data_IF_911042438964
#
_entry.id   IF_911042438964
#
_cell.length_a   1.000
_cell.length_b   1.000
_cell.length_c   1.000
_cell.angle_alpha   90.00
_cell.angle_beta   90.00
_cell.angle_gamma   90.00
#
_symmetry.space_group_name_H-M   'P 1'
#
loop_
_entity.id
_entity.type
_entity.pdbx_description
1 polymer ?
#
# COMPACT_ATOMS: atom_id res chain seq x y z
N UNK A 1 -43.09 9.78 43.24
CA UNK A 1 -42.44 8.14 43.05
C UNK A 1 -41.20 8.53 42.68
N UNK A 2 -39.83 7.90 42.57
CA UNK A 2 -39.02 8.28 41.66
C UNK A 2 -38.86 7.15 41.05
N UNK A 3 -39.15 6.36 40.21
CA UNK A 3 -38.90 5.34 38.96
C UNK A 3 -37.67 4.31 39.47
N UNK A 4 -37.36 3.36 39.58
CA UNK A 4 -36.42 2.88 40.18
C UNK A 4 -35.87 2.50 38.39
N UNK A 5 -34.29 2.60 38.54
CA UNK A 5 -33.65 2.29 37.39
C UNK A 5 -33.82 0.83 36.95
N UNK A 6 -34.11 0.06 37.47
CA UNK A 6 -34.14 -1.37 37.22
C UNK A 6 -35.49 -1.27 36.46
N UNK A 7 -36.64 -0.47 36.92
CA UNK A 7 -38.07 -0.56 36.00
C UNK A 7 -37.80 0.18 35.21
N UNK A 8 -36.75 1.24 34.76
CA UNK A 8 -37.22 2.37 33.30
C UNK A 8 -36.20 1.05 32.51
N UNK A 9 -35.02 0.08 33.04
CA UNK A 9 -34.82 -1.29 32.30
C UNK A 9 -35.31 -1.95 32.01
N UNK A 10 -36.10 -2.55 32.62
CA UNK A 10 -37.06 -3.40 32.66
C UNK A 10 -38.19 -3.41 31.18
N UNK A 11 -39.18 -2.00 31.41
CA UNK A 11 -39.68 -1.38 30.36
C UNK A 11 -39.01 -1.27 28.90
N UNK A 12 -37.46 -0.44 29.00
CA UNK A 12 -37.26 -0.36 27.69
C UNK A 12 -36.70 -1.61 27.08
N UNK A 13 -36.48 -2.81 27.45
CA UNK A 13 -36.00 -4.07 26.96
C UNK A 13 -37.18 -4.90 26.75
N UNK A 14 -38.49 -4.84 27.10
CA UNK A 14 -39.38 -5.34 26.84
C UNK A 14 -40.40 -4.78 25.79
N UNK A 15 -40.20 -3.09 25.66
CA UNK A 15 -40.93 -2.40 24.68
C UNK A 15 -40.74 -2.89 23.27
N UNK A 16 -42.03 -3.16 22.45
CA UNK A 16 -41.92 -3.45 21.00
C UNK A 16 -40.86 -2.55 20.08
N UNK A 17 -40.06 -2.86 19.57
CA UNK A 17 -38.91 -2.70 19.08
C UNK A 17 -39.60 -1.90 17.29
N UNK A 18 -40.01 -0.43 17.28
CA UNK A 18 -39.96 -0.62 15.58
C UNK A 18 -39.24 0.13 15.08
N UNK A 19 -39.24 -0.53 13.70
CA UNK A 19 -38.01 -0.06 12.47
C UNK A 19 -37.25 0.97 12.88
N UNK A 20 -35.94 0.84 12.90
CA UNK A 20 -35.48 2.48 13.63
C UNK A 20 -35.16 3.30 12.77
N UNK A 21 -34.90 2.70 11.49
CA UNK A 21 -35.17 3.47 9.74
C UNK A 21 -36.46 3.65 9.49
N UNK A 22 -37.17 3.40 9.59
CA UNK A 22 -38.80 3.81 9.47
C UNK A 22 -39.18 4.89 10.12
N UNK A 23 -39.21 4.39 11.52
CA UNK A 23 -39.26 5.55 12.63
C UNK A 23 -39.07 6.86 12.37
N UNK A 24 -37.39 6.57 12.09
CA UNK A 24 -36.76 7.71 12.04
C UNK A 24 -37.30 8.94 10.58
N UNK A 25 -37.36 7.99 9.50
CA UNK A 25 -37.50 8.55 8.09
C UNK A 25 -39.39 9.57 7.82
N UNK A 26 -40.02 8.55 9.38
CA UNK A 26 -41.50 9.30 9.19
C UNK A 26 -41.13 10.43 10.05
N UNK A 27 -40.65 10.39 11.22
CA UNK A 27 -40.26 11.36 12.15
C UNK A 27 -39.75 13.26 11.32
N UNK A 28 -38.58 12.49 10.68
CA UNK A 28 -37.73 13.29 9.76
C UNK A 28 -38.36 14.06 9.07
N UNK A 29 -39.64 13.26 8.18
CA UNK A 29 -40.41 13.59 6.94
C UNK A 29 -41.56 14.72 7.56
N UNK A 30 -42.17 14.73 9.20
CA UNK A 30 -43.12 15.41 9.67
C UNK A 30 -42.56 16.64 10.48
N UNK A 31 -40.97 16.91 10.37
CA UNK A 31 -40.51 18.16 10.87
C UNK A 31 -40.01 19.04 9.97
N UNK A 32 -39.88 18.07 8.74
CA UNK A 32 -39.12 18.73 7.52
C UNK A 32 -40.34 18.78 6.55
N UNK A 33 -41.69 19.10 6.29
CA UNK A 33 -42.84 18.64 5.42
C UNK A 33 -42.40 19.21 3.74
N UNK A 34 -41.35 20.69 3.73
CA UNK A 34 -41.51 21.48 2.76
C UNK A 34 -40.33 20.77 1.89
N UNK A 35 -39.47 19.62 2.36
CA UNK A 35 -38.13 19.29 1.92
C UNK A 35 -38.15 18.15 1.46
N UNK A 36 -37.55 18.08 0.27
CA UNK A 36 -37.92 16.32 -0.20
C UNK A 36 -36.35 15.48 0.72
N UNK A 37 -36.45 14.20 1.42
CA UNK A 37 -35.37 13.62 2.16
C UNK A 37 -35.22 12.10 1.20
N UNK A 38 -34.27 12.11 0.73
CA UNK A 38 -32.95 10.79 0.32
C UNK A 38 -32.34 10.37 1.42
N UNK A 39 -32.63 8.88 1.41
CA UNK A 39 -31.81 8.14 2.92
C UNK A 39 -30.82 7.29 1.78
N UNK A 40 -29.82 7.79 2.35
CA UNK A 40 -28.51 6.48 2.24
C UNK A 40 -27.71 5.68 3.32
N UNK A 41 -27.87 4.49 3.31
CA UNK A 41 -26.62 3.59 4.50
C UNK A 41 -25.50 3.17 3.61
N UNK A 42 -25.31 3.56 2.33
CA UNK A 42 -23.87 3.21 2.20
C UNK A 42 -22.63 3.42 3.06
N UNK A 43 -21.95 2.66 2.98
CA UNK A 43 -20.77 2.73 4.07
C UNK A 43 -19.84 3.47 3.56
N UNK A 44 -19.74 3.77 2.22
CA UNK A 44 -18.81 4.90 1.19
C UNK A 44 -19.21 6.31 1.26
N UNK A 45 -20.24 6.78 1.57
CA UNK A 45 -20.96 7.80 2.03
C UNK A 45 -20.47 8.77 3.16
N UNK A 46 -19.59 9.10 2.90
CA UNK A 46 -18.65 9.54 4.03
C UNK A 46 -18.18 11.42 3.70
N UNK A 47 -19.53 12.22 4.39
CA UNK A 47 -19.46 13.70 3.59
C UNK A 47 -18.01 14.51 4.38
N UNK A 48 -17.81 13.97 5.49
CA UNK A 48 -16.88 14.78 6.25
C UNK A 48 -15.58 14.40 5.45
N UNK A 49 -15.36 13.59 5.16
CA UNK A 49 -13.79 13.03 3.81
C UNK A 49 -14.16 13.92 2.79
N UNK A 50 -14.94 13.74 2.12
CA UNK A 50 -15.73 13.85 0.84
C UNK A 50 -15.45 15.82 0.99
N UNK A 51 -16.04 16.44 1.91
CA UNK A 51 -15.81 18.15 2.40
C UNK A 51 -14.42 18.04 2.17
N UNK A 52 -13.46 17.41 3.18
CA UNK A 52 -12.14 17.82 3.40
C UNK A 52 -11.51 17.24 2.17
N UNK A 53 -11.96 16.77 0.91
CA UNK A 53 -11.26 16.59 -0.23
C UNK A 53 -11.48 17.34 -1.14
N UNK A 54 -12.22 18.48 -0.97
CA UNK A 54 -13.09 19.18 -2.52
C UNK A 54 -13.48 20.67 -1.61
N UNK A 55 -12.62 21.46 -0.90
CA UNK A 55 -13.23 21.99 -0.04
C UNK A 55 -13.85 23.39 -0.87
N UNK A 56 -13.64 23.66 -2.06
CA UNK A 56 -13.57 24.79 -2.57
C UNK A 56 -15.46 24.81 -3.32
N UNK A 57 -15.82 23.27 -3.42
CA UNK A 57 -16.94 23.02 -3.87
C UNK A 57 -18.45 22.37 -2.52
N UNK A 58 -17.69 22.77 -1.32
CA UNK A 58 -18.03 22.19 -0.34
C UNK A 58 -18.10 22.78 1.34
N UNK A 59 -19.21 23.08 2.07
CA UNK A 59 -19.25 23.96 2.82
C UNK A 59 -20.16 23.11 4.06
N UNK A 60 -19.74 22.57 5.00
CA UNK A 60 -20.12 21.45 6.12
C UNK A 60 -20.30 22.27 7.28
N UNK A 61 -21.30 22.21 8.22
CA UNK A 61 -20.75 23.08 9.86
C UNK A 61 -22.16 22.24 10.37
N UNK A 62 -21.74 21.98 11.82
CA UNK A 62 -23.13 21.34 12.46
C UNK A 62 -23.83 22.13 12.88
N UNK A 63 -25.33 22.11 12.35
CA UNK A 63 -26.89 22.86 12.97
C UNK A 63 -26.88 22.98 14.35
N UNK A 64 -27.52 24.08 14.48
CA UNK A 64 -27.95 24.25 16.06
C UNK A 64 -29.20 24.24 16.36
N UNK A 65 -29.72 24.04 15.26
CA UNK A 65 -31.45 22.92 15.27
C UNK A 65 -31.74 21.66 15.75
N UNK A 66 -30.58 20.68 15.63
CA UNK A 66 -30.39 19.53 15.63
C UNK A 66 -29.20 19.26 17.07
N UNK A 67 -29.47 18.39 18.03
CA UNK A 67 -29.10 18.10 19.31
C UNK A 67 -27.87 17.02 18.67
N UNK A 68 -26.50 17.11 19.29
CA UNK A 68 -25.75 16.03 18.99
C UNK A 68 -25.16 14.97 19.88
N UNK A 69 -25.42 13.48 19.74
CA UNK A 69 -24.96 12.60 20.55
C UNK A 69 -23.97 12.29 19.96
N UNK A 70 -22.58 12.87 20.85
CA UNK A 70 -21.36 12.23 21.03
C UNK A 70 -20.86 10.67 21.69
N UNK A 71 -20.29 9.83 21.02
CA UNK A 71 -19.40 9.08 21.72
C UNK A 71 -17.85 8.83 21.92
N UNK A 72 -17.44 9.38 23.25
CA UNK A 72 -15.99 9.92 23.98
C UNK A 72 -15.54 8.90 23.27
N UNK A 73 -14.45 8.42 22.81
CA UNK A 73 -13.65 6.95 22.87
C UNK A 73 -12.29 7.14 22.94
N UNK A 74 -11.41 6.56 23.83
CA UNK A 74 -9.92 6.49 24.26
C UNK A 74 -9.12 5.79 22.59
N UNK A 75 -8.34 6.28 22.31
CA UNK A 75 -7.23 6.22 21.16
C UNK A 75 -6.09 5.91 21.47
N UNK A 76 -5.29 4.40 21.68
CA UNK A 76 -4.24 4.03 21.97
C UNK A 76 -3.22 4.68 21.25
N UNK A 77 -2.00 5.31 22.25
CA UNK A 77 -0.75 5.56 21.11
C UNK A 77 -0.03 4.44 19.91
N UNK A 78 0.29 4.85 18.59
CA UNK A 78 1.11 3.40 18.05
C UNK A 78 2.01 2.96 18.91
N UNK A 79 2.64 3.45 19.75
CA UNK A 79 3.59 3.10 20.29
C UNK A 79 3.50 3.67 21.76
N UNK A 80 3.76 2.74 23.22
CA UNK A 80 3.45 3.13 24.60
C UNK A 80 4.31 4.15 24.71
N UNK A 81 5.51 5.09 24.17
CA UNK A 81 6.18 5.80 24.25
C UNK A 81 6.01 6.95 23.29
N UNK A 82 5.14 6.94 22.75
CA UNK A 82 4.65 7.83 22.17
C UNK A 82 3.42 8.76 22.71
N UNK A 83 3.40 8.74 23.90
CA UNK A 83 2.45 9.39 24.98
C UNK A 83 1.29 8.60 25.40
N UNK A 84 0.49 9.41 26.08
CA UNK A 84 -0.40 8.79 26.60
C UNK A 84 -1.96 8.48 25.66
N UNK A 85 -2.32 8.24 24.33
CA UNK A 85 -2.77 8.21 23.34
C UNK A 85 -3.55 9.86 23.33
N UNK A 86 -5.33 9.50 22.64
CA UNK A 86 -5.90 10.74 22.35
C UNK A 86 -7.67 10.36 22.40
N UNK A 87 -8.12 11.00 22.84
CA UNK A 87 -9.61 11.04 22.87
C UNK A 87 -10.17 11.56 21.15
N UNK A 88 -11.23 10.15 20.50
CA UNK A 88 -11.80 10.67 19.73
C UNK A 88 -13.23 10.43 20.12
N UNK A 89 -14.06 11.92 19.20
CA UNK A 89 -15.33 11.84 19.49
C UNK A 89 -15.65 10.97 17.86
N UNK A 90 -16.66 10.22 18.63
CA UNK A 90 -18.01 9.53 17.10
C UNK A 90 -18.78 10.18 17.34
N UNK A 91 -19.83 10.66 16.40
CA UNK A 91 -21.38 10.99 16.62
C UNK A 91 -22.00 10.04 16.29
N UNK A 92 -22.88 9.58 17.05
CA UNK A 92 -23.87 8.55 16.97
C UNK A 92 -25.45 9.54 16.70
N UNK A 93 -25.56 10.74 17.01
CA UNK A 93 -26.58 11.22 16.61
C UNK A 93 -26.56 13.38 15.91
N UNK A 94 -26.60 13.00 15.04
CA UNK A 94 -26.11 14.47 14.85
C UNK A 94 -26.86 15.42 12.93
N UNK A 95 -27.14 16.47 13.75
CA UNK A 95 -27.22 17.17 12.05
C UNK A 95 -26.62 18.36 11.61
N UNK A 96 -26.50 18.63 10.14
CA UNK A 96 -25.05 19.58 9.35
C UNK A 96 -26.29 20.12 8.70
N UNK A 97 -25.77 21.82 8.26
CA UNK A 97 -25.90 22.26 7.28
C UNK A 97 -24.98 22.40 6.52
N UNK A 98 -24.88 21.85 4.73
CA UNK A 98 -24.52 21.55 3.65
C UNK A 98 -24.08 22.93 2.53
N UNK A 99 -23.23 22.90 2.27
CA UNK A 99 -23.71 23.54 0.78
C UNK A 99 -22.84 23.20 -0.30
N UNK A 100 -23.23 22.32 -1.06
CA UNK A 100 -22.16 21.64 -2.07
C UNK A 100 -22.60 22.50 -3.49
N UNK A 101 -21.61 22.98 -4.05
CA UNK A 101 -21.46 23.84 -5.37
C UNK A 101 -22.20 25.10 -4.90
N UNK A 102 -23.62 25.04 -5.52
CA UNK A 102 -24.17 26.39 -4.86
C UNK A 102 -26.05 25.66 -4.42
N UNK A 103 -25.70 24.55 -4.17
CA UNK A 103 -27.22 23.74 -3.57
C UNK A 103 -26.83 23.25 -1.94
N UNK A 104 -28.11 23.78 -1.48
CA UNK A 104 -28.14 23.55 0.76
C UNK A 104 -28.68 22.67 0.71
N UNK A 105 -28.47 21.77 1.46
CA UNK A 105 -28.81 20.49 2.34
C UNK A 105 -28.61 20.76 3.48
N UNK A 106 -29.75 20.24 4.42
CA UNK A 106 -30.06 19.47 5.73
C UNK A 106 -29.46 17.96 5.60
N UNK A 107 -28.26 17.60 6.55
CA UNK A 107 -28.10 16.33 6.43
C UNK A 107 -28.62 15.96 8.28
N UNK A 108 -28.98 14.61 8.35
CA UNK A 108 -29.13 13.98 10.43
C UNK A 108 -28.42 12.87 9.69
N UNK A 109 -27.48 12.25 10.79
CA UNK A 109 -26.82 10.86 10.78
C UNK A 109 -27.50 10.46 12.05
N UNK A 110 -27.99 9.24 11.76
CA UNK A 110 -27.95 8.15 13.16
C UNK A 110 -27.40 7.27 12.78
N UNK A 111 -26.68 6.77 14.01
CA UNK A 111 -26.00 5.92 14.06
C UNK A 111 -26.80 4.45 14.84
N UNK A 112 -26.70 3.37 14.94
CA UNK A 112 -27.00 2.11 15.78
C UNK A 112 -26.20 0.78 15.78
N UNK A 113 -26.46 -0.04 16.54
CA UNK A 113 -25.71 -1.09 16.40
C UNK A 113 -27.02 -2.38 15.95
N UNK A 114 -27.12 -3.17 14.76
CA UNK A 114 -27.52 -4.20 14.08
C UNK A 114 -27.18 -5.30 14.62
N UNK A 115 -27.59 -6.15 15.26
CA UNK A 115 -26.99 -7.43 15.84
C UNK A 115 -26.59 -8.17 14.24
N UNK A 116 -25.58 -8.94 14.84
CA UNK A 116 -24.56 -9.52 13.41
C UNK A 116 -24.93 -8.62 12.35
N UNK A 117 -24.84 -7.55 12.27
CA UNK A 117 -24.36 -6.45 11.38
C UNK A 117 -23.09 -6.06 11.39
N UNK A 118 -22.84 -5.16 12.85
CA UNK A 118 -22.38 -4.12 13.72
C UNK A 118 -22.93 -2.95 13.69
N UNK A 119 -22.15 -1.91 13.43
CA UNK A 119 -22.84 -0.69 13.44
C UNK A 119 -23.22 0.10 11.69
N UNK A 120 -24.98 -0.08 11.99
CA UNK A 120 -25.06 0.53 10.71
C UNK A 120 -24.96 2.73 10.84
N UNK A 121 -25.29 3.01 10.08
CA UNK A 121 -25.43 4.93 9.98
C UNK A 121 -25.93 4.56 9.10
N UNK A 122 -27.15 5.41 9.21
CA UNK A 122 -27.85 6.38 8.06
C UNK A 122 -27.68 7.71 7.87
N UNK A 123 -28.06 8.00 6.85
CA UNK A 123 -27.79 9.50 6.21
C UNK A 123 -29.55 9.71 5.98
N UNK A 124 -29.94 10.84 6.46
CA UNK A 124 -30.82 11.48 5.58
C UNK A 124 -29.92 13.07 4.92
N UNK A 125 -30.96 13.11 4.15
CA UNK A 125 -30.05 14.02 3.12
C UNK A 125 -31.72 14.76 2.50
N UNK A 126 -31.37 16.24 3.26
CA UNK A 126 -32.92 17.03 3.04
C UNK A 126 -32.59 18.26 2.05
N UNK A 127 -32.96 18.39 0.89
CA UNK A 127 -32.56 19.62 -0.40
C UNK A 127 -34.85 19.64 -0.59
N UNK A 128 -34.68 21.05 -1.69
CA UNK A 128 -35.56 20.92 -2.37
C UNK A 128 -35.84 19.90 -3.07
N UNK A 129 -34.82 19.88 -3.97
CA UNK A 129 -35.40 19.58 -5.33
C UNK A 129 -34.54 17.32 -4.93
N UNK A 130 -35.13 16.65 -4.85
CA UNK A 130 -34.55 15.21 -4.78
C UNK A 130 -33.72 14.51 -5.86
N UNK A 131 -33.63 15.35 -6.82
CA UNK A 131 -32.52 14.78 -7.65
C UNK A 131 -31.00 15.77 -7.11
N UNK A 132 -30.90 16.51 -6.42
CA UNK A 132 -29.79 17.20 -5.95
C UNK A 132 -29.24 16.00 -5.06
N UNK A 133 -29.97 15.50 -4.23
CA UNK A 133 -29.47 14.55 -3.09
C UNK A 133 -28.87 13.51 -3.82
N UNK A 134 -29.58 12.76 -4.60
CA UNK A 134 -28.74 11.61 -5.44
C UNK A 134 -27.80 12.36 -6.11
N UNK A 135 -27.32 13.06 -7.05
CA UNK A 135 -26.15 13.97 -7.17
C UNK A 135 -25.34 13.92 -6.03
N UNK A 136 -25.48 14.29 -5.16
CA UNK A 136 -24.97 15.05 -3.86
C UNK A 136 -24.50 13.10 -3.39
N UNK A 137 -24.90 12.14 -3.19
CA UNK A 137 -24.64 10.60 -2.94
C UNK A 137 -23.83 9.79 -3.63
N UNK A 138 -24.18 10.07 -5.18
CA UNK A 138 -23.35 9.65 -6.09
C UNK A 138 -22.01 10.16 -5.99
N UNK A 139 -21.44 11.62 -6.26
CA UNK A 139 -20.79 12.46 -6.46
C UNK A 139 -20.05 11.79 -4.43
N UNK A 140 -20.19 11.80 -3.37
CA UNK A 140 -19.66 11.42 -2.22
C UNK A 140 -19.37 10.30 -2.30
N UNK A 141 -20.32 9.37 -3.08
CA UNK A 141 -20.02 7.65 -2.87
C UNK A 141 -19.01 7.33 -3.82
N UNK A 142 -19.05 8.10 -4.60
CA UNK A 142 -17.31 7.84 -5.77
C UNK A 142 -16.06 8.42 -5.35
N UNK A 143 -16.09 9.62 -4.97
CA UNK A 143 -15.00 10.12 -4.06
C UNK A 143 -14.41 9.14 -3.04
N UNK A 144 -14.95 8.78 -2.44
CA UNK A 144 -15.00 8.40 -1.46
C UNK A 144 -14.83 6.55 -1.76
N UNK A 145 -15.67 5.96 -2.26
CA UNK A 145 -15.23 4.19 -3.10
C UNK A 145 -13.54 4.44 -3.30
N UNK A 146 -13.21 5.46 -3.98
CA UNK A 146 -11.81 5.69 -3.91
C UNK A 146 -11.08 5.43 -2.61
N UNK A 147 -9.72 4.51 -2.18
CA UNK A 147 -9.28 4.62 -0.93
C UNK A 147 -8.26 5.64 -1.56
N UNK A 148 -8.19 6.51 -0.44
CA UNK A 148 -6.68 7.81 -0.52
C UNK A 148 -5.88 7.21 0.50
N UNK A 149 -5.11 7.58 0.54
CA UNK A 149 -3.61 7.02 1.64
C UNK A 149 -3.48 6.10 1.68
N UNK A 150 -3.98 5.01 0.89
CA UNK A 150 -4.22 3.40 1.93
C UNK A 150 -3.53 3.07 0.27
N UNK A 151 -2.66 1.41 0.84
CA UNK A 151 -2.71 0.54 -0.08
C UNK A 151 -3.53 -0.62 0.45
N UNK A 152 -4.42 -1.35 -0.57
CA UNK A 152 -4.96 -2.36 -0.59
C UNK A 152 -4.10 -3.65 -0.44
N UNK A 153 -3.65 -4.84 0.64
CA UNK A 153 -3.15 -5.63 0.73
C UNK A 153 -4.56 -6.84 0.83
N UNK A 154 -3.93 -7.82 -0.26
CA UNK A 154 -4.61 -9.08 -0.09
C UNK A 154 -3.86 -10.04 0.85
N UNK A 155 -4.04 -10.71 1.76
CA UNK A 155 -3.68 -11.63 3.19
C UNK A 155 -4.76 -12.04 3.59
N UNK A 156 -4.56 -13.54 3.80
CA UNK A 156 -5.58 -14.69 4.62
C UNK A 156 -7.09 -14.39 3.85
N UNK A 157 -6.59 -14.78 2.83
CA UNK A 157 -8.07 -14.60 2.36
C UNK A 157 -8.97 -13.41 2.19
N UNK A 158 -8.34 -12.31 2.13
CA UNK A 158 -9.73 -11.17 2.55
C UNK A 158 -8.31 -9.74 1.94
N UNK A 159 -8.92 -8.71 0.75
CA UNK A 159 -8.19 -7.63 0.78
C UNK A 159 -8.82 -6.81 2.57
N UNK A 160 -7.77 -6.11 2.79
CA UNK A 160 -7.46 -5.25 3.70
C UNK A 160 -6.56 -3.47 2.93
N UNK A 161 -6.99 -2.56 4.03
CA UNK A 161 -6.62 -1.07 3.42
C UNK A 161 -5.42 -1.49 4.70
N UNK A 162 -3.90 -1.18 4.05
CA UNK A 162 -2.85 -0.48 5.04
C UNK A 162 -2.61 0.85 5.05
N UNK A 163 -2.52 1.61 5.43
CA UNK A 163 -2.11 3.16 6.09
C UNK A 163 -0.49 3.35 6.14
N UNK A 164 -0.01 1.94 6.87
CA UNK A 164 1.17 1.81 7.04
C UNK A 164 2.07 2.02 5.83
N UNK A 165 1.84 1.28 5.05
CA UNK A 165 2.18 0.21 4.14
C UNK A 165 2.28 2.16 2.90
N UNK A 166 1.06 2.79 2.93
CA UNK A 166 0.83 3.70 2.30
C UNK A 166 1.88 4.87 2.95
N UNK A 167 2.14 5.03 3.43
CA UNK A 167 3.30 5.90 4.61
C UNK A 167 4.59 5.30 4.18
N UNK A 168 4.88 4.51 4.20
CA UNK A 168 6.29 3.60 3.65
C UNK A 168 6.59 3.90 2.59
N UNK A 169 5.43 4.01 1.52
CA UNK A 169 5.87 4.30 -0.06
C UNK A 169 5.76 6.03 -0.25
N UNK A 170 5.30 6.59 0.46
CA UNK A 170 5.59 8.06 0.54
C UNK A 170 6.91 8.43 0.78
N UNK A 171 7.73 7.77 1.71
CA UNK A 171 8.69 8.14 1.93
C UNK A 171 9.88 7.12 1.13
N UNK A 172 9.38 6.28 0.17
CA UNK A 172 10.28 6.11 -0.87
C UNK A 172 10.53 7.15 -1.45
N UNK A 173 11.91 6.93 -2.27
CA UNK A 173 12.30 8.37 -3.19
C UNK A 173 13.49 7.53 -4.07
N UNK A 174 13.51 7.48 -5.21
CA UNK A 174 14.33 7.33 -6.59
C UNK A 174 15.77 7.54 -5.56
N UNK A 175 15.61 8.63 -5.37
CA UNK A 175 16.93 9.03 -5.03
C UNK A 175 18.04 8.64 -3.87
N UNK A 176 16.76 7.59 -2.98
CA UNK A 176 17.31 6.98 -2.16
C UNK A 176 17.49 5.28 -2.58
N UNK A 177 17.42 5.03 -3.84
CA UNK A 177 17.70 3.34 -4.77
C UNK A 177 18.84 4.00 -5.50
N UNK A 178 20.02 3.56 -4.51
CA UNK A 178 21.00 3.62 -5.03
C UNK A 178 21.44 2.50 -6.29
N UNK A 179 21.32 2.34 -7.30
CA UNK A 179 21.92 1.36 -8.49
C UNK A 179 22.30 1.93 -9.64
N UNK A 180 22.61 1.44 -10.81
CA UNK A 180 23.54 1.79 -11.58
C UNK A 180 22.05 2.43 -12.21
N UNK A 181 23.02 3.57 -12.63
CA UNK A 181 21.79 4.86 -13.36
C UNK A 181 21.33 4.51 -14.59
N UNK A 182 22.03 3.67 -15.34
CA UNK A 182 21.12 3.09 -16.82
C UNK A 182 19.85 2.47 -16.35
N UNK A 183 20.05 1.48 -15.80
CA UNK A 183 19.22 0.70 -14.94
C UNK A 183 17.90 1.45 -14.57
N UNK A 184 18.05 2.29 -13.77
CA UNK A 184 17.37 3.41 -13.11
C UNK A 184 16.81 4.15 -13.72
N UNK A 185 17.05 4.67 -15.29
CA UNK A 185 16.61 5.55 -16.15
C UNK A 185 15.17 4.46 -16.84
N UNK A 186 15.65 3.34 -17.28
CA UNK A 186 15.06 2.37 -17.90
C UNK A 186 13.45 1.86 -17.17
N UNK A 187 14.23 1.57 -16.09
CA UNK A 187 12.68 1.15 -15.34
C UNK A 187 11.83 2.58 -15.11
N UNK A 188 12.32 3.87 -14.73
CA UNK A 188 11.54 4.88 -14.81
C UNK A 188 11.08 5.16 -16.07
N UNK A 189 11.70 5.21 -17.39
CA UNK A 189 11.21 5.33 -18.73
C UNK A 189 10.25 4.32 -19.12
N UNK A 190 10.06 3.43 -18.29
CA UNK A 190 9.35 2.35 -18.92
C UNK A 190 7.66 2.18 -18.52
N UNK A 191 7.51 2.48 -17.12
CA UNK A 191 6.31 2.51 -16.50
C UNK A 191 5.85 3.95 -17.13
N UNK A 192 6.58 5.11 -17.01
CA UNK A 192 6.08 6.36 -17.39
C UNK A 192 5.29 6.31 -18.83
N UNK A 193 6.36 5.76 -19.81
CA UNK A 193 5.69 5.86 -20.94
C UNK A 193 4.21 4.56 -21.06
N UNK A 194 4.50 3.48 -20.20
CA UNK A 194 2.90 3.31 -20.36
C UNK A 194 2.10 3.46 -19.89
N UNK A 195 2.00 4.21 -18.80
CA UNK A 195 0.63 5.23 -18.15
C UNK A 195 0.51 6.28 -19.38
N UNK A 196 1.46 6.98 -19.84
CA UNK A 196 1.11 8.09 -20.94
C UNK A 196 0.77 7.53 -22.26
N UNK A 197 0.43 5.81 -22.35
CA UNK A 197 0.47 5.67 -23.79
C UNK A 197 -1.00 5.32 -23.70
N UNK A 198 -1.89 4.94 -22.86
CA UNK A 198 -3.56 4.70 -22.41
C UNK A 198 -3.81 4.80 -23.92
N UNK A 199 -3.99 6.03 -24.45
CA UNK A 199 -4.80 6.31 -26.06
C UNK A 199 -4.41 5.41 -27.23
N UNK A 200 -3.28 5.27 -26.81
CA UNK A 200 -2.33 4.60 -27.94
C UNK A 200 -2.66 3.02 -28.30
N UNK A 201 -2.80 2.46 -26.80
CA UNK A 201 -2.75 1.14 -26.92
C UNK A 201 -4.78 1.10 -27.18
N UNK A 202 -5.20 1.62 -27.17
CA UNK A 202 -6.99 2.15 -27.09
C UNK A 202 -7.50 1.68 -28.68
N UNK A 203 -6.32 2.91 -29.67
CA UNK A 203 -6.62 3.29 -30.89
C UNK A 203 -6.02 2.01 -31.56
N UNK A 204 -4.80 1.24 -31.38
CA UNK A 204 -4.38 -0.18 -31.78
C UNK A 204 -5.34 -1.41 -31.43
N UNK A 205 -6.17 -1.17 -30.53
CA UNK A 205 -6.90 -2.41 -30.52
C UNK A 205 -6.18 -3.21 -29.54
N UNK A 206 -5.08 -2.98 -29.07
CA UNK A 206 -4.68 -3.72 -27.97
C UNK A 206 -4.50 -3.97 -26.41
N UNK A 207 -4.09 -4.95 -25.69
CA UNK A 207 -4.75 -4.55 -24.21
C UNK A 207 -3.77 -4.15 -23.77
N UNK A 208 -4.29 -2.53 -22.80
CA UNK A 208 -3.43 -1.79 -22.26
C UNK A 208 -3.09 -2.68 -21.26
N UNK A 209 -2.09 -3.59 -20.82
CA UNK A 209 -1.18 -3.72 -20.04
C UNK A 209 0.34 -4.32 -20.20
N UNK A 210 1.07 -3.81 -18.94
CA UNK A 210 2.85 -4.74 -18.84
C UNK A 210 2.91 -5.22 -17.90
N UNK A 211 3.70 -6.50 -17.87
CA UNK A 211 4.13 -6.95 -16.85
C UNK A 211 6.18 -6.66 -16.83
N UNK A 212 6.15 -6.20 -15.73
CA UNK A 212 7.75 -5.74 -15.02
C UNK A 212 8.03 -7.22 -14.24
N UNK A 213 9.46 -7.66 -14.04
CA UNK A 213 10.41 -8.40 -13.09
C UNK A 213 11.15 -7.61 -12.59
N UNK A 214 11.40 -7.83 -11.37
CA UNK A 214 12.87 -7.49 -10.68
C UNK A 214 13.42 -8.73 -10.04
N UNK A 215 14.27 -9.15 -11.08
CA UNK A 215 15.13 -9.74 -10.67
C UNK A 215 16.21 -9.63 -9.65
N UNK A 216 16.97 -10.98 -9.36
CA UNK A 216 18.29 -10.67 -8.26
C UNK A 216 18.65 -11.01 -7.20
N UNK A 217 19.49 -10.75 -6.52
CA UNK A 217 19.87 -11.06 -4.94
C UNK A 217 19.14 -10.66 -4.07
N UNK A 218 19.00 -11.09 -2.62
CA UNK A 218 18.44 -10.12 -1.80
C UNK A 218 18.94 -9.11 -1.32
N UNK A 219 18.13 -8.54 -0.78
CA UNK A 219 19.27 -6.66 -0.42
C UNK A 219 19.88 -5.63 -1.19
N UNK A 220 19.18 -6.17 -2.89
CA UNK A 220 19.80 -5.73 -3.63
C UNK A 220 18.87 -4.41 -4.26
N UNK A 221 17.97 -3.64 -3.54
CA UNK A 221 17.16 -2.52 -3.75
C UNK A 221 15.49 -3.00 -4.54
N UNK A 222 14.97 -3.76 -4.66
CA UNK A 222 14.21 -4.41 -5.42
C UNK A 222 12.56 -3.88 -4.68
N UNK A 223 12.78 -3.81 -3.42
CA UNK A 223 11.17 -3.25 -2.72
C UNK A 223 11.12 -2.06 -2.55
N UNK A 224 12.28 -1.62 -2.61
CA UNK A 224 12.33 0.17 -2.04
C UNK A 224 12.10 0.39 -3.49
N UNK A 225 12.78 -0.09 -4.80
CA UNK A 225 12.21 0.33 -6.29
C UNK A 225 11.27 0.53 -6.74
N UNK A 226 10.66 -0.68 -6.06
CA UNK A 226 8.91 -0.97 -6.23
C UNK A 226 8.21 0.12 -5.73
N UNK A 227 8.71 0.56 -4.46
CA UNK A 227 7.76 1.65 -3.68
C UNK A 227 7.93 2.77 -4.21
N UNK A 228 9.12 3.12 -4.62
CA UNK A 228 9.53 4.63 -5.75
C UNK A 228 8.90 4.41 -6.96
N UNK A 229 8.32 2.91 -7.98
CA UNK A 229 7.50 3.24 -9.03
C UNK A 229 5.81 3.43 -8.48
N UNK A 230 5.68 2.66 -7.39
CA UNK A 230 3.97 3.34 -6.74
C UNK A 230 3.84 4.43 -6.27
N UNK A 231 4.64 5.01 -5.67
CA UNK A 231 4.86 6.52 -5.52
C UNK A 231 4.53 7.37 -6.39
N UNK A 232 5.19 7.07 -7.50
CA UNK A 232 5.09 7.92 -8.88
C UNK A 232 4.32 7.62 -10.12
N UNK A 233 3.67 6.56 -9.92
CA UNK A 233 2.76 6.32 -10.61
C UNK A 233 1.22 7.26 -10.09
N UNK A 234 1.59 7.51 -8.90
CA UNK A 234 0.34 7.65 -8.77
C UNK A 234 -1.31 7.20 -8.92
N UNK A 235 -0.91 5.71 -8.88
CA UNK A 235 -2.43 5.07 -9.80
C UNK A 235 -2.84 4.00 -8.04
N UNK A 236 -3.78 3.59 -7.85
CA UNK A 236 -4.01 2.57 -6.95
C UNK A 236 -3.26 1.12 -6.80
N UNK A 237 -3.06 0.89 -5.92
CA UNK A 237 -1.85 -0.37 -5.59
C UNK A 237 -2.15 -0.79 -5.03
N UNK A 238 -2.53 -2.25 -5.34
CA UNK A 238 -2.91 -3.55 -5.12
C UNK A 238 -1.40 -4.75 -4.68
N UNK A 239 -1.57 -4.72 -3.07
CA UNK A 239 -0.08 -5.89 -2.80
C UNK A 239 -0.71 -7.06 -2.47
N UNK A 240 -0.53 -7.80 -2.74
CA UNK A 240 -0.56 -9.22 -2.81
C UNK A 240 0.27 -9.99 -1.95
N UNK A 241 0.21 -10.80 -0.61
CA UNK A 241 1.09 -11.19 0.11
C UNK A 241 0.54 -12.91 0.30
N UNK A 242 -0.05 -13.30 -0.52
CA UNK A 242 -0.93 -14.67 -0.17
C UNK A 242 -1.85 -15.02 -1.56
N UNK A 243 -1.49 -16.18 -1.94
CA UNK A 243 -2.96 -16.50 -3.19
C UNK A 243 -4.16 -17.21 -2.16
N UNK A 244 -3.55 -17.71 -0.81
CA UNK A 244 -5.00 -18.21 -0.04
C UNK A 244 -6.12 -17.46 -0.09
N UNK A 245 -7.52 -18.03 -0.44
CA UNK A 245 -8.82 -17.85 -0.39
C UNK A 245 -9.48 -18.91 0.86
N UNK A 246 -10.58 -18.99 0.74
CA UNK A 246 -11.80 -19.76 1.81
C UNK A 246 -11.32 -20.93 1.07
N UNK A 247 -11.81 -20.91 -0.57
CA UNK A 247 -12.03 -22.19 -1.60
C UNK A 247 -11.04 -22.01 -1.95
N UNK A 248 -9.66 -22.07 -1.56
CA UNK A 248 -8.64 -21.51 -2.34
C UNK A 248 -7.65 -20.97 -3.25
N UNK A 249 -6.29 -21.15 -3.67
CA UNK A 249 -5.60 -20.61 -4.00
C UNK A 249 -6.07 -20.24 -5.57
N UNK A 250 -6.99 -20.85 -6.68
CA UNK A 250 -7.65 -20.28 -7.64
C UNK A 250 -8.76 -19.03 -6.96
N UNK A 251 -9.31 -19.17 -6.28
CA UNK A 251 -10.46 -18.21 -5.98
C UNK A 251 -9.83 -17.46 -5.53
N UNK A 252 -8.69 -17.51 -4.60
CA UNK A 252 -7.81 -15.76 -4.25
C UNK A 252 -7.34 -15.31 -5.63
N UNK A 253 -6.30 -16.05 -6.70
CA UNK A 253 -6.18 -15.75 -7.89
C UNK A 253 -7.25 -14.68 -8.56
N UNK A 254 -8.06 -15.17 -8.84
CA UNK A 254 -9.37 -14.52 -9.56
C UNK A 254 -9.83 -13.53 -9.01
N UNK A 255 -10.25 -13.43 -7.56
CA UNK A 255 -10.14 -12.14 -6.65
C UNK A 255 -9.59 -11.17 -6.88
N UNK A 256 -8.09 -11.45 -7.09
CA UNK A 256 -7.13 -10.66 -7.01
C UNK A 256 -7.27 -9.60 -8.95
N UNK A 257 -7.37 -10.55 -9.62
CA UNK A 257 -6.89 -10.35 -10.46
C UNK A 257 -8.41 -9.57 -10.79
N UNK A 258 -9.56 -9.98 -10.51
CA UNK A 258 -11.18 -9.11 -10.50
C UNK A 258 -10.99 -7.92 -10.28
N UNK A 259 -10.41 -7.74 -9.12
CA UNK A 259 -9.46 -6.23 -7.90
C UNK A 259 -9.35 -5.78 -8.88
N UNK A 260 -8.02 -6.29 -9.74
CA UNK A 260 -6.80 -5.52 -10.30
C UNK A 260 -7.77 -4.44 -11.88
N UNK A 261 -8.41 -5.69 -12.33
CA UNK A 261 -9.59 -4.94 -13.24
C UNK A 261 -9.91 -3.98 -12.59
N UNK A 262 -10.97 -3.99 -11.89
CA UNK A 262 -11.87 -3.38 -11.15
C UNK A 262 -10.86 -1.96 -10.91
N UNK A 263 -9.74 -1.88 -10.51
CA UNK A 263 -9.11 -0.75 -9.77
C UNK A 263 -8.45 -0.02 -11.17
N UNK A 264 -8.29 -0.20 -12.29
CA UNK A 264 -7.69 0.09 -13.49
C UNK A 264 -7.71 1.38 -13.54
N UNK A 265 -6.75 2.35 -13.70
CA UNK A 265 -5.75 2.03 -14.02
C UNK A 265 -5.07 1.26 -12.64
N UNK A 266 -4.29 0.64 -12.59
CA UNK A 266 -3.54 -0.11 -11.20
C UNK A 266 -2.08 -0.46 -11.26
N UNK A 267 -1.16 -0.63 -10.30
CA UNK A 267 0.16 -1.09 -9.97
C UNK A 267 -0.20 -2.53 -8.85
N UNK A 268 -0.23 -3.38 -9.65
CA UNK A 268 -0.88 -4.80 -9.11
C UNK A 268 0.93 -5.75 -8.69
N UNK A 269 0.92 -5.65 -7.02
CA UNK A 269 2.27 -5.79 -6.67
C UNK A 269 1.56 -7.25 -5.91
N UNK A 270 3.26 -8.30 -6.44
CA UNK A 270 3.00 -9.75 -5.96
C UNK A 270 5.05 -9.91 -5.82
N UNK A 271 4.62 -9.75 -4.35
CA UNK A 271 5.85 -9.57 -3.89
C UNK A 271 6.24 -11.27 -3.67
N UNK A 272 7.43 -11.59 -3.54
CA UNK A 272 8.30 -13.00 -3.28
C UNK A 272 7.37 -13.80 -4.16
N UNK A 273 7.21 -13.70 -5.66
CA UNK A 273 6.17 -14.80 -6.38
C UNK A 273 6.61 -16.08 -6.39
N UNK A 274 8.07 -16.27 -6.32
CA UNK A 274 8.60 -17.95 -5.69
C UNK A 274 7.63 -18.43 -4.50
N UNK A 275 7.34 -17.57 -3.87
CA UNK A 275 6.63 -18.64 -2.51
C UNK A 275 5.23 -18.07 -3.00
N UNK A 276 4.79 -17.44 -3.98
CA UNK A 276 3.25 -17.28 -4.49
C UNK A 276 2.96 -18.23 -4.98
N UNK A 277 3.48 -19.02 -6.26
CA UNK A 277 3.34 -19.78 -7.15
C UNK A 277 4.01 -21.35 -6.70
N UNK A 278 2.60 -22.44 -6.54
CA UNK A 278 2.87 -23.36 -6.35
C UNK A 278 2.98 -24.57 -7.70
N UNK A 279 3.42 -25.54 -8.28
CA UNK A 279 2.54 -26.66 -8.93
C UNK A 279 0.89 -26.77 -8.94
N UNK A 280 0.24 -26.46 -7.93
CA UNK A 280 -1.02 -26.22 -8.23
C UNK A 280 -1.84 -25.39 -8.52
N UNK A 281 -0.88 -24.43 -8.26
CA UNK A 281 -1.94 -22.74 -8.83
C UNK A 281 -1.04 -21.97 -9.79
N UNK A 282 -0.21 -22.72 -10.12
CA UNK A 282 0.97 -22.42 -11.67
C UNK A 282 -0.22 -22.02 -12.61
N UNK A 283 -0.67 -23.20 -13.14
CA UNK A 283 -1.34 -23.48 -14.22
C UNK A 283 -2.90 -22.20 -14.74
N UNK A 284 -3.40 -21.62 -13.21
CA UNK A 284 -4.49 -21.19 -13.12
C UNK A 284 -3.97 -19.76 -12.73
N UNK A 285 -3.12 -19.24 -12.27
CA UNK A 285 -2.52 -18.23 -12.36
C UNK A 285 -1.84 -17.51 -13.84
N UNK A 286 -0.83 -18.51 -14.35
CA UNK A 286 -0.79 -18.25 -15.65
C UNK A 286 -1.95 -17.81 -16.33
N UNK A 287 -2.99 -18.55 -16.36
CA UNK A 287 -4.71 -18.04 -17.44
C UNK A 287 -4.64 -17.08 -17.09
N UNK A 288 -4.45 -15.94 -15.82
CA UNK A 288 -5.33 -14.68 -15.77
C UNK A 288 -4.16 -13.63 -16.33
N UNK A 289 -2.91 -14.15 -16.04
CA UNK A 289 -2.40 -13.38 -16.84
C UNK A 289 -2.11 -13.34 -18.46
N UNK A 290 -2.25 -14.31 -18.83
CA UNK A 290 -3.10 -14.68 -20.61
C UNK A 290 -3.08 -16.07 -20.79
N UNK A 291 -3.87 -16.29 -21.44
CA UNK A 291 -4.09 -17.84 -22.43
C UNK A 291 -2.75 -18.48 -22.86
N UNK A 292 -2.76 -19.95 -22.99
CA UNK A 292 -2.44 -20.69 -24.06
C UNK A 292 -3.02 -22.10 -24.06
N UNK A 293 -3.24 -22.54 -25.03
CA UNK A 293 -3.72 -24.37 -24.87
C UNK A 293 -2.74 -25.55 -24.90
N UNK A 294 -1.34 -25.37 -24.25
CA UNK A 294 -0.31 -25.90 -24.67
C UNK A 294 0.43 -26.56 -23.55
N UNK A 295 -0.05 -27.10 -22.44
CA UNK A 295 0.06 -26.92 -20.94
C UNK A 295 1.49 -28.07 -20.91
N UNK A 296 1.67 -29.12 -22.13
CA UNK A 296 2.12 -30.19 -21.73
C UNK A 296 3.89 -30.39 -21.83
N UNK A 297 4.70 -29.33 -22.15
CA UNK A 297 6.11 -28.54 -22.70
C UNK A 297 6.90 -28.27 -22.24
N UNK A 298 6.54 -27.46 -21.04
CA UNK A 298 7.36 -26.66 -20.70
C UNK A 298 8.48 -26.87 -19.01
N UNK A 299 9.06 -27.64 -19.29
CA UNK A 299 10.49 -27.10 -18.22
C UNK A 299 10.33 -25.62 -18.07
N UNK A 300 11.40 -25.27 -17.08
CA UNK A 300 10.65 -24.93 -15.46
C UNK A 300 11.02 -23.36 -15.62
N UNK A 301 9.96 -22.68 -14.51
CA UNK A 301 9.90 -21.47 -14.10
C UNK A 301 9.58 -20.22 -15.04
N UNK A 302 9.13 -19.68 -15.99
CA UNK A 302 8.35 -18.54 -16.85
C UNK A 302 9.01 -17.58 -17.31
N UNK A 303 10.77 -17.76 -17.06
CA UNK A 303 11.25 -17.19 -17.65
C UNK A 303 11.21 -17.08 -19.50
N UNK A 304 10.87 -18.15 -20.34
CA UNK A 304 11.27 -17.93 -21.58
C UNK A 304 10.21 -17.34 -22.79
N UNK A 305 8.98 -17.39 -22.09
CA UNK A 305 7.39 -16.27 -22.62
C UNK A 305 7.52 -15.14 -23.29
N UNK A 306 7.95 -14.91 -24.44
CA UNK A 306 7.93 -13.39 -24.84
C UNK A 306 6.63 -12.32 -24.32
N UNK A 307 5.88 -12.62 -23.67
CA UNK A 307 4.39 -12.00 -24.13
C UNK A 307 3.68 -11.35 -22.25
N UNK A 308 4.29 -12.42 -21.51
CA UNK A 308 3.30 -12.11 -20.06
C UNK A 308 4.06 -11.04 -19.22
N UNK A 309 5.49 -10.94 -19.55
CA UNK A 309 6.43 -10.37 -18.76
C UNK A 309 7.70 -9.82 -19.56
N UNK A 310 6.64 -8.75 -20.27
CA UNK A 310 7.73 -8.13 -21.24
C UNK A 310 9.03 -7.19 -20.89
N UNK A 311 9.07 -6.88 -19.55
CA UNK A 311 10.16 -6.08 -18.86
C UNK A 311 10.86 -7.12 -18.31
N UNK A 312 11.88 -6.98 -17.56
CA UNK A 312 12.87 -7.66 -17.07
C UNK A 312 13.98 -6.95 -16.50
N UNK A 313 14.62 -6.70 -15.31
CA UNK A 313 15.47 -5.90 -14.64
C UNK A 313 16.11 -6.70 -13.98
N UNK A 314 17.15 -6.78 -14.10
CA UNK A 314 18.00 -7.68 -12.88
C UNK A 314 18.82 -6.46 -11.86
N UNK A 315 19.08 -6.61 -10.91
CA UNK A 315 19.80 -6.65 -9.65
C UNK A 315 20.72 -6.59 -9.40
N UNK A 316 21.66 -7.07 -10.01
CA UNK A 316 22.83 -7.77 -9.36
C UNK A 316 23.69 -6.97 -8.22
N UNK A 317 24.54 -7.83 -7.15
CA UNK A 317 25.20 -7.36 -6.44
C UNK A 317 25.93 -6.10 -7.00
N UNK A 318 26.11 -5.40 -6.03
CA UNK A 318 26.70 -3.91 -6.38
C UNK A 318 28.14 -3.99 -6.68
N UNK A 319 28.61 -3.21 -7.51
CA UNK A 319 29.93 -2.96 -8.44
C UNK A 319 30.69 -2.42 -7.51
N UNK A 320 31.76 -2.11 -7.38
CA UNK A 320 32.66 -1.31 -7.09
C UNK A 320 32.78 0.36 -6.56
N UNK A 321 32.42 0.60 -8.02
CA UNK A 321 31.47 1.83 -8.47
C UNK A 321 30.13 1.98 -7.48
N UNK A 322 29.03 1.28 -6.83
CA UNK A 322 28.27 1.22 -6.84
C UNK A 322 27.93 1.40 -5.37
N UNK A 323 28.76 0.60 -5.24
CA UNK A 323 29.74 0.64 -3.40
C UNK A 323 30.30 1.81 -2.88
N UNK A 324 30.68 2.53 -3.85
CA UNK A 324 31.73 3.95 -3.42
C UNK A 324 30.50 4.64 -3.70
N UNK A 325 29.42 4.58 -4.47
CA UNK A 325 28.26 5.40 -4.73
C UNK A 325 27.19 5.79 -3.27
N UNK A 326 27.16 4.54 -2.57
CA UNK A 326 26.50 4.26 -1.55
C UNK A 326 27.03 4.49 -0.36
N UNK A 327 28.56 4.26 -0.01
CA UNK A 327 29.41 5.71 0.78
C UNK A 327 29.33 7.17 0.85
N UNK A 328 28.70 7.49 -0.66
CA UNK A 328 28.99 8.40 -1.04
C UNK A 328 27.77 9.05 -0.38
N UNK A 329 26.56 8.17 -0.62
CA UNK A 329 25.06 8.65 -0.08
C UNK A 329 25.09 8.43 1.19
N UNK A 330 25.73 7.38 2.12
CA UNK A 330 25.59 7.47 3.95
C UNK A 330 26.76 9.17 4.09
N UNK A 331 27.41 9.17 3.45
CA UNK A 331 28.39 10.43 3.41
C UNK A 331 27.30 11.64 3.71
N UNK A 332 26.62 11.81 2.76
CA UNK A 332 25.59 13.31 3.04
C UNK A 332 24.94 12.90 3.54
N UNK A 333 23.94 11.80 4.03
CA UNK A 333 23.10 11.70 5.06
C UNK A 333 23.54 11.76 6.32
N UNK A 334 25.15 11.92 6.62
CA UNK A 334 25.56 11.93 8.08
C UNK A 334 26.26 13.57 8.13
N UNK A 335 26.25 13.99 7.44
CA UNK A 335 26.98 15.85 6.99
C UNK A 335 26.46 16.27 7.75
N UNK A 336 25.25 16.34 8.51
CA UNK A 336 24.79 17.58 9.69
C UNK A 336 25.07 16.78 11.46
N UNK A 337 25.79 15.40 10.90
CA UNK A 337 26.58 15.19 11.99
C UNK A 337 27.74 15.66 12.22
N UNK A 338 28.66 16.82 13.35
CA UNK A 338 29.46 17.21 13.46
C UNK A 338 30.77 16.55 13.97
N UNK A 339 30.31 15.49 14.35
CA UNK A 339 30.98 14.45 15.28
C UNK A 339 31.40 13.19 14.51
N UNK A 340 30.91 13.03 13.36
CA UNK A 340 31.05 12.04 12.54
C UNK A 340 32.14 12.57 11.73
N UNK A 341 33.24 12.10 11.43
CA UNK A 341 34.22 12.69 10.26
C UNK A 341 33.96 11.57 9.19
N UNK A 342 34.08 11.81 7.96
CA UNK A 342 33.78 10.68 6.16
C UNK A 342 34.74 11.18 5.12
N UNK A 343 36.34 11.19 5.98
CA UNK A 343 37.23 11.81 4.74
C UNK A 343 37.05 10.75 3.21
N UNK A 344 37.26 11.36 2.10
CA UNK A 344 37.31 11.02 0.94
C UNK A 344 38.06 9.76 0.56
N UNK A 345 39.19 9.42 1.62
CA UNK A 345 39.59 8.11 1.74
C UNK A 345 38.84 6.99 1.77
N UNK A 346 38.19 7.49 3.23
CA UNK A 346 37.31 6.20 3.43
C UNK A 346 36.02 5.57 2.68
N UNK A 347 36.06 6.47 1.65
CA UNK A 347 34.85 6.34 -0.06
C UNK A 347 35.48 4.91 -0.31
N UNK A 348 36.87 4.85 -0.64
CA UNK A 348 37.45 3.84 -1.47
C UNK A 348 37.83 2.70 -0.81
N UNK A 349 38.19 2.68 0.69
CA UNK A 349 38.32 1.54 1.59
C UNK A 349 37.41 0.91 1.98
N UNK A 350 35.90 1.46 2.04
CA UNK A 350 34.92 0.76 2.57
C UNK A 350 34.15 0.12 0.93
N UNK A 351 34.71 0.57 0.05
CA UNK A 351 34.37 -0.01 -1.46
C UNK A 351 34.97 -1.25 -1.35
N UNK A 352 36.47 -0.84 -1.34
CA UNK A 352 37.07 -2.29 -1.43
C UNK A 352 36.95 -3.49 -0.63
N UNK A 353 36.50 -2.76 0.70
CA UNK A 353 36.81 -3.95 1.85
C UNK A 353 35.27 -4.19 1.82
N UNK A 354 34.13 -4.06 1.21
CA UNK A 354 32.93 -4.32 1.25
C UNK A 354 32.51 -5.70 -0.42
N UNK A 355 33.37 -6.16 -0.81
CA UNK A 355 33.46 -6.72 -2.02
C UNK A 355 32.05 -8.44 -1.36
N UNK A 356 31.30 -8.48 -2.45
CA UNK A 356 29.66 -9.03 -2.41
C UNK A 356 28.71 -8.72 -1.81
N UNK A 357 28.96 -7.89 -1.13
CA UNK A 357 27.88 -7.25 0.24
C UNK A 357 26.86 -6.65 -0.90
N UNK A 358 25.67 -7.18 -0.68
CA UNK A 358 24.51 -6.54 -1.01
C UNK A 358 24.20 -5.16 -0.26
N UNK A 359 23.49 -4.24 -0.82
CA UNK A 359 22.88 -2.86 -0.43
C UNK A 359 22.88 -2.85 1.02
N UNK A 360 21.92 -3.88 1.89
CA UNK A 360 21.13 -4.75 3.00
C UNK A 360 22.83 -4.65 4.21
N UNK A 361 23.66 -5.49 3.62
CA UNK A 361 25.07 -5.57 4.22
C UNK A 361 25.69 -4.50 3.97
N UNK A 362 25.55 -3.59 3.07
CA UNK A 362 26.26 -2.50 3.25
C UNK A 362 25.52 -1.31 4.55
N UNK A 363 24.44 -1.39 4.41
CA UNK A 363 23.48 -0.52 5.39
C UNK A 363 23.79 -0.76 6.96
N UNK A 364 23.72 -2.60 7.23
CA UNK A 364 23.90 -3.21 8.27
C UNK A 364 25.25 -2.54 8.98
N UNK A 365 26.49 -2.21 7.80
CA UNK A 365 27.70 -1.69 8.75
C UNK A 365 27.72 -0.23 8.76
N UNK A 366 26.73 0.39 8.45
CA UNK A 366 26.99 2.07 8.29
C UNK A 366 26.00 2.18 10.01
N UNK A 367 24.60 0.98 10.45
CA UNK A 367 23.69 1.20 11.25
C UNK A 367 24.06 0.56 12.46
N UNK A 368 25.03 -0.43 12.24
CA UNK A 368 25.53 -1.30 13.72
C UNK A 368 26.82 -0.09 13.81
N UNK A 369 27.67 0.27 13.35
CA UNK A 369 28.21 1.51 13.38
C UNK A 369 27.75 2.41 14.49
N UNK A 370 27.00 3.25 13.83
CA UNK A 370 25.89 4.02 14.53
C UNK A 370 25.50 3.91 15.73
N UNK A 371 25.30 2.71 16.00
CA UNK A 371 24.35 1.62 17.10
C UNK A 371 25.78 1.78 18.39
N UNK A 372 26.73 1.22 17.52
CA UNK A 372 28.47 1.23 18.73
C UNK A 372 28.20 2.42 18.97
N UNK A 373 28.51 3.63 18.45
CA UNK A 373 28.87 4.91 18.80
C UNK A 373 27.71 5.28 20.03
N UNK A 374 26.42 5.36 19.51
CA UNK A 374 25.40 5.39 20.56
C UNK A 374 25.12 4.62 21.85
N UNK A 375 25.29 3.97 21.94
CA UNK A 375 25.45 3.09 22.51
C UNK A 375 26.41 2.71 23.87
N UNK A 376 27.89 3.27 23.55
CA UNK A 376 28.61 3.49 24.33
C UNK A 376 29.00 4.81 25.38
N UNK A 377 27.93 5.60 24.89
CA UNK A 377 28.08 7.29 25.51
C UNK A 377 29.07 7.89 24.90
N UNK A 378 30.37 7.11 24.06
CA UNK A 378 31.50 7.76 23.30
C UNK A 378 31.54 9.68 23.34
N UNK A 379 32.26 10.40 24.45
CA UNK A 379 32.22 11.46 24.43
C UNK A 379 32.49 12.18 22.71
N UNK A 380 31.39 12.41 22.37
CA UNK A 380 31.58 13.14 20.52
C UNK A 380 32.40 14.02 20.65
N UNK A 381 32.95 14.42 21.30
CA UNK A 381 34.12 15.51 21.54
C UNK A 381 35.25 14.91 21.62
N UNK A 382 35.75 14.02 21.45
CA UNK A 382 36.96 13.53 21.42
C UNK A 382 37.10 12.37 20.12
N UNK A 383 37.91 12.93 19.07
CA UNK A 383 38.66 11.92 17.66
C UNK A 383 37.28 10.84 17.70
N UNK A 384 36.63 11.41 16.30
CA UNK A 384 35.99 10.43 15.79
C UNK A 384 36.51 8.66 15.49
N UNK A 385 35.68 8.15 16.13
CA UNK A 385 36.19 6.95 15.99
C UNK A 385 35.50 6.06 14.43
N UNK A 386 34.51 7.23 13.88
CA UNK A 386 33.91 6.49 12.99
C UNK A 386 34.49 5.56 11.95
N UNK A 387 35.64 6.32 11.05
CA UNK A 387 35.99 5.69 9.95
C UNK A 387 36.51 4.28 10.79
N UNK A 388 37.38 4.17 11.57
CA UNK A 388 38.04 3.28 12.09
C UNK A 388 36.63 1.83 12.34
N UNK A 389 35.54 2.44 13.49
CA UNK A 389 34.97 1.70 13.84
C UNK A 389 34.06 0.83 12.23
N UNK A 390 33.94 2.05 11.69
CA UNK A 390 33.21 1.11 10.38
C UNK A 390 33.81 0.15 9.48
N UNK A 391 34.92 0.61 9.62
CA UNK A 391 36.03 -0.66 8.70
C UNK A 391 36.11 -1.51 9.70
N UNK A 392 35.74 -1.67 10.87
CA UNK A 392 35.82 -2.99 11.95
C UNK A 392 34.40 -3.33 11.35
N UNK A 393 33.29 -2.80 11.74
CA UNK A 393 32.05 -3.61 10.76
C UNK A 393 32.16 -3.90 9.99
N UNK A 394 32.71 -3.65 8.86
CA UNK A 394 32.82 -4.36 7.43
C UNK A 394 33.38 -5.91 7.68
N UNK A 395 34.78 -5.47 8.30
CA UNK A 395 35.16 -6.77 8.67
C UNK A 395 34.59 -7.76 9.00
N UNK A 396 34.28 -7.57 10.34
CA UNK A 396 33.27 -8.71 11.17
C UNK A 396 32.70 -9.19 10.30
N UNK A 397 31.18 -8.22 9.24
CA UNK A 397 30.29 -8.93 8.30
C UNK A 397 31.28 -9.64 7.56
N UNK A 398 31.94 -8.99 6.77
CA UNK A 398 32.45 -10.02 5.41
C UNK A 398 33.04 -11.54 6.40
N UNK A 399 33.71 -11.32 7.79
CA UNK A 399 33.81 -12.77 8.02
C UNK A 399 32.61 -13.19 8.01
N UNK A 400 31.66 -13.10 8.45
CA UNK A 400 30.61 -13.46 8.72
C UNK A 400 29.65 -14.07 7.41
N UNK A 401 29.86 -13.29 5.95
CA UNK A 401 30.02 -13.78 5.24
C UNK A 401 30.48 -15.05 4.42
N UNK A 402 32.06 -14.79 5.18
CA UNK A 402 32.94 -15.74 4.92
C UNK A 402 32.86 -17.35 5.38
N UNK A 403 31.97 -17.03 6.64
CA UNK A 403 31.75 -18.17 7.59
C UNK A 403 30.58 -18.90 7.46
N UNK A 404 29.05 -18.31 7.04
CA UNK A 404 27.99 -18.56 7.10
C UNK A 404 27.64 -18.80 5.64
N UNK A 405 28.19 -18.33 4.79
CA UNK A 405 27.28 -18.24 3.31
C UNK A 405 28.21 -19.64 2.37
N UNK A 406 28.53 -20.34 3.06
CA UNK A 406 29.33 -21.65 2.25
C UNK A 406 27.82 -22.09 1.80
N UNK A 407 26.59 -21.68 1.76
CA UNK A 407 25.13 -22.67 0.53
C UNK A 407 24.34 -21.51 0.46
N UNK A 408 24.62 -20.39 -0.17
CA UNK A 408 23.69 -19.24 -0.76
C UNK A 408 24.47 -18.16 -1.53
N UNK A 409 26.01 -18.00 -1.18
CA UNK A 409 26.94 -16.98 -2.50
C UNK A 409 27.58 -17.55 -3.71
N UNK A 410 28.19 -18.92 -2.97
CA UNK A 410 28.73 -20.05 -3.58
C UNK A 410 27.85 -20.47 -5.22
N UNK A 411 26.18 -20.93 -5.11
CA UNK A 411 25.33 -20.89 -5.57
C UNK A 411 25.13 -20.13 -7.06
N UNK A 412 25.36 -18.38 -6.98
CA UNK A 412 25.29 -17.37 -7.84
C UNK A 412 26.02 -17.38 -8.43
N UNK A 413 27.45 -17.22 -7.96
CA UNK A 413 28.70 -17.39 -8.89
C UNK A 413 28.63 -18.86 -9.53
N UNK A 414 28.47 -19.96 -9.54
CA UNK A 414 28.54 -21.23 -9.94
C UNK A 414 27.92 -21.00 -11.20
N UNK A 415 26.75 -20.29 -11.06
CA UNK A 415 25.43 -20.36 -12.15
C UNK A 415 25.85 -19.16 -13.15
N UNK A 416 27.00 -18.91 -13.23
CA UNK A 416 27.29 -18.23 -14.53
C UNK A 416 28.36 -18.75 -14.83
N UNK A 417 28.91 -20.36 -14.75
CA UNK A 417 29.68 -20.66 -15.85
C UNK A 417 29.50 -22.15 -16.15
N UNK A 418 28.14 -22.45 -15.66
CA UNK A 418 28.07 -23.89 -16.87
C UNK A 418 26.65 -23.32 -17.42
N UNK A 419 26.70 -23.20 -18.49
CA UNK A 419 25.53 -23.59 -19.48
C UNK A 419 25.28 -24.82 -19.54
N UNK A 420 23.86 -25.35 -18.76
CA UNK A 420 23.54 -26.60 -18.19
C UNK A 420 23.37 -27.06 -17.19
N UNK A 421 21.95 -27.43 -16.97
CA UNK A 421 21.11 -27.70 -15.27
C UNK A 421 21.22 -27.06 -14.38
N UNK A 422 20.76 -27.06 -13.44
CA UNK A 422 19.49 -27.06 -12.11
C UNK A 422 20.54 -27.69 -11.53
N UNK A 423 20.58 -26.57 -9.79
CA UNK A 423 19.43 -27.42 -9.03
C UNK A 423 18.93 -25.97 -8.45
N UNK A 424 17.69 -26.15 -7.87
CA UNK A 424 16.59 -25.35 -7.58
C UNK A 424 17.06 -24.51 -5.89
N UNK A 425 16.18 -23.19 -5.76
CA UNK A 425 16.50 -22.01 -5.01
C UNK A 425 17.21 -20.67 -5.40
N UNK A 426 16.20 -20.08 -6.30
CA UNK A 426 16.47 -18.99 -6.26
C UNK A 426 14.85 -18.20 -6.34
N UNK A 427 15.16 -16.71 -5.17
CA UNK A 427 13.77 -15.85 -5.11
C UNK A 427 14.23 -15.28 -6.01
N UNK A 428 12.71 -14.81 -6.70
CA UNK A 428 12.43 -14.49 -7.61
C UNK A 428 11.46 -13.06 -7.43
N UNK A 429 11.59 -12.14 -7.76
CA UNK A 429 10.48 -11.09 -7.29
C UNK A 429 10.11 -10.70 -8.81
N UNK A 430 8.90 -10.60 -9.13
CA UNK A 430 8.27 -10.76 -10.58
C UNK A 430 6.34 -10.09 -10.23
N UNK A 431 6.38 -8.50 -11.09
CA UNK A 431 5.38 -7.54 -11.04
C UNK A 431 4.48 -7.55 -12.55
N UNK A 432 3.22 -6.69 -12.24
CA UNK A 432 2.59 -6.87 -13.14
C UNK A 432 1.74 -5.02 -12.90
N UNK A 433 1.63 -4.47 -14.10
CA UNK A 433 1.11 -3.12 -14.60
C UNK A 433 -0.33 -3.58 -15.20
N UNK A 434 -1.57 -3.56 -14.68
CA UNK A 434 -2.68 -3.63 -15.15
C UNK A 434 -3.54 -2.42 -15.84
N UNK A 435 -3.29 -2.42 -17.25
CA UNK A 435 -4.62 -1.13 -17.86
C UNK A 435 -5.97 -2.01 -18.25
N UNK A 436 -6.72 -0.96 -18.44
CA UNK A 436 -8.17 -1.13 -18.19
C UNK A 436 -8.25 -2.62 -20.12
N UNK A 437 -9.39 -3.26 -19.66
CA UNK A 437 -9.11 -4.31 -20.58
C UNK A 437 -10.63 -4.17 -21.04
N UNK A 438 -11.14 -4.26 -22.09
CA UNK A 438 -12.23 -3.81 -22.74
C UNK A 438 -12.38 -5.40 -23.38
N UNK A 439 -13.84 -6.08 -22.85
CA UNK A 439 -13.87 -7.34 -23.42
C UNK A 439 -14.10 -7.20 -25.04
N UNK A 440 -13.31 -7.89 -26.06
CA UNK A 440 -12.98 -8.16 -27.58
C UNK A 440 -14.11 -9.08 -27.37
N UNK A 441 -15.57 -8.94 -28.22
CA UNK A 441 -16.40 -9.68 -28.49
C UNK A 441 -15.92 -10.56 -29.77
N UNK A 442 -15.85 -11.29 -30.00
CA UNK A 442 -15.25 -12.25 -31.16
C UNK A 442 -17.10 -12.25 -32.34
N UNK A 443 -16.57 -11.89 -33.39
CA UNK A 443 -17.38 -12.01 -34.47
C UNK A 443 -17.32 -13.28 -35.17
#
# INVERSE_FOLDING_TARGET
MATKPFDIFTKHFSAPRVGTDIHLHHQVSLLYPDLSIAVTQDRRFDIHRYAKGVPDLTTIKETDDIPFMRLTQYKPPARRRDGDGSTLERVTFGGWDLTWRDTSFKLIAVSWIEPHMGSRTQWHILTADPSDAKKLIHACSAFCATPRNVIWVFERGSWRSESSLWEAVQKASWDDVVIDQELKRNIQQDYRSFFSAENIFKELGVPWKRGMILLGPPGNGKTISLKAIIKEADVPALYVKSFRAQGGDEEGIREIFDRARSEAPCVLVLEDLDSLITDKNRAFFLNEIGTTNHFDRLDPALSNRPSRFDRKYTFPNPSRADRRNYALYWRNKLRTKPHLEFPDTLLEEFADGTNDFSFAYMKEAFVSTLLVIASKQMDLASTSPFPTLLLEQVSLLQNQLATGGGGMASSWAAAKSSSGMQPGGAHFFRHMIVGDGGQIQVD
#
